data_IF_316676801367
#
_entry.id   IF_316676801367
#
_cell.length_a   1.000
_cell.length_b   1.000
_cell.length_c   1.000
_cell.angle_alpha   90.00
_cell.angle_beta   90.00
_cell.angle_gamma   90.00
#
_symmetry.space_group_name_H-M   'P 1'
#
loop_
_entity.id
_entity.type
_entity.pdbx_description
1 polymer ?
#
# COMPACT_ATOMS: atom_id res chain seq x y z
N UNK A 1 12.37 2.49 -12.81
CA UNK A 1 12.65 3.08 -11.61
C UNK A 1 13.69 3.09 -10.47
N UNK A 2 14.43 4.10 -10.35
CA UNK A 2 15.78 4.45 -9.32
C UNK A 2 15.04 5.27 -8.65
N UNK A 3 15.64 5.14 -7.52
CA UNK A 3 15.12 6.04 -6.21
C UNK A 3 15.98 5.30 -4.90
N UNK A 4 15.90 6.49 -4.18
CA UNK A 4 16.41 6.36 -2.61
C UNK A 4 15.11 6.73 -1.88
N UNK A 5 14.58 5.74 -1.03
CA UNK A 5 13.77 6.28 0.10
C UNK A 5 14.42 6.48 1.42
N UNK A 6 14.65 7.15 2.42
CA UNK A 6 15.17 7.67 3.30
C UNK A 6 13.89 7.76 4.39
N UNK A 7 15.05 7.89 5.92
CA UNK A 7 14.52 8.27 6.99
C UNK A 7 13.22 7.65 7.20
N UNK A 8 13.12 6.23 7.18
CA UNK A 8 11.58 5.41 7.46
C UNK A 8 12.12 5.48 9.08
N UNK A 9 10.72 5.32 9.63
CA UNK A 9 10.45 4.93 11.25
C UNK A 9 11.05 3.89 11.17
N UNK A 10 10.49 2.63 10.08
CA UNK A 10 11.06 1.45 10.08
C UNK A 10 11.06 0.82 9.08
N UNK A 11 11.33 0.07 8.11
CA UNK A 11 11.52 -1.34 7.35
C UNK A 11 11.35 -2.58 7.57
N UNK A 12 10.23 -2.88 7.33
CA UNK A 12 10.05 -4.25 7.21
C UNK A 12 10.03 -4.96 6.46
N UNK A 13 10.99 -6.09 6.83
CA UNK A 13 11.15 -6.94 5.53
C UNK A 13 10.31 -8.17 4.91
N UNK A 14 9.44 -8.62 5.45
CA UNK A 14 8.58 -9.83 5.64
C UNK A 14 9.25 -11.12 5.85
N UNK A 15 10.36 -11.41 6.71
CA UNK A 15 10.94 -12.05 7.37
C UNK A 15 10.54 -12.43 8.44
N UNK A 16 10.98 -13.35 9.13
CA UNK A 16 10.80 -13.76 10.77
C UNK A 16 11.98 -13.01 11.61
N UNK A 17 11.81 -13.25 12.78
CA UNK A 17 12.82 -13.25 13.76
C UNK A 17 13.62 -11.66 13.81
N UNK A 18 14.53 -11.67 14.23
CA UNK A 18 15.64 -10.89 14.03
C UNK A 18 15.88 -10.11 12.82
N UNK A 19 15.71 -10.80 11.58
CA UNK A 19 15.21 -10.27 10.29
C UNK A 19 14.34 -9.50 9.61
N UNK A 20 13.21 -9.67 10.69
CA UNK A 20 11.85 -9.34 10.33
C UNK A 20 11.82 -7.78 9.94
N UNK A 21 12.74 -6.68 10.46
CA UNK A 21 13.15 -5.08 10.61
C UNK A 21 14.30 -4.87 10.22
N UNK A 22 14.55 -4.41 9.24
CA UNK A 22 15.92 -3.65 8.64
C UNK A 22 16.56 -3.00 9.87
N UNK A 23 17.90 -3.21 9.82
CA UNK A 23 18.83 -2.27 10.72
C UNK A 23 19.10 -0.93 10.61
N UNK A 24 18.56 -0.45 9.21
CA UNK A 24 18.46 0.81 9.10
C UNK A 24 17.41 1.23 8.27
N UNK A 25 17.04 3.23 7.87
CA UNK A 25 16.37 3.69 7.65
C UNK A 25 16.19 3.80 6.29
N UNK A 26 16.33 2.94 5.39
CA UNK A 26 16.80 3.75 4.30
C UNK A 26 16.89 2.22 2.84
N UNK A 27 15.96 2.59 2.13
CA UNK A 27 15.99 1.59 0.85
C UNK A 27 16.54 2.48 -0.78
N UNK A 28 17.04 1.43 -1.42
CA UNK A 28 17.61 1.85 -2.72
C UNK A 28 16.84 0.89 -4.04
N UNK A 29 16.53 1.66 -4.94
CA UNK A 29 15.72 0.72 -5.79
C UNK A 29 16.30 0.90 -6.83
N UNK A 30 16.70 0.41 -7.77
CA UNK A 30 17.48 -0.06 -8.91
C UNK A 30 17.16 -1.11 -10.09
N UNK A 31 16.53 -0.28 -10.86
CA UNK A 31 15.78 -1.23 -12.32
C UNK A 31 14.79 -2.32 -11.55
N UNK A 32 13.55 -1.70 -10.66
CA UNK A 32 12.72 -2.18 -10.44
C UNK A 32 12.94 -3.28 -9.17
N UNK A 33 14.21 -3.03 -8.63
CA UNK A 33 14.35 -4.10 -7.34
C UNK A 33 14.94 -3.49 -6.43
N UNK A 34 14.75 -4.10 -4.81
CA UNK A 34 15.60 -3.41 -3.89
C UNK A 34 17.11 -3.52 -4.44
N UNK A 35 17.69 -2.71 -4.11
CA UNK A 35 18.94 -2.75 -4.45
C UNK A 35 19.88 -2.92 -2.97
N UNK A 36 19.54 -2.44 -2.15
CA UNK A 36 19.91 -1.64 -0.83
C UNK A 36 19.26 -1.32 0.27
N UNK A 37 19.18 -2.05 1.61
CA UNK A 37 18.44 -1.73 2.67
C UNK A 37 19.67 -1.24 3.73
N UNK A 38 19.34 -0.30 4.30
CA UNK A 38 20.53 -0.18 5.52
C UNK A 38 20.74 1.87 6.01
N UNK A 39 21.46 2.09 6.44
CA UNK A 39 21.62 3.42 6.47
C UNK A 39 22.20 3.92 4.75
N UNK A 40 21.94 4.85 4.36
CA UNK A 40 22.91 4.51 2.76
C UNK A 40 23.00 5.98 2.52
N UNK A 41 24.50 6.30 1.94
CA UNK A 41 24.49 7.68 1.51
C UNK A 41 23.62 7.73 0.30
N UNK A 42 23.72 8.90 -0.35
CA UNK A 42 22.71 9.48 -1.36
C UNK A 42 23.69 9.46 -2.42
N UNK A 43 23.25 9.01 -3.73
CA UNK A 43 24.57 8.84 -5.10
C UNK A 43 24.04 10.16 -6.07
N UNK A 44 24.99 10.93 -6.42
CA UNK A 44 24.71 11.79 -7.26
C UNK A 44 23.54 11.74 -8.66
N UNK A 45 22.78 12.60 -8.70
CA UNK A 45 21.46 12.31 -9.60
C UNK A 45 20.37 11.38 -9.18
N UNK A 46 20.72 10.47 -7.76
CA UNK A 46 19.62 9.67 -7.63
C UNK A 46 18.18 10.28 -7.06
N UNK A 47 16.99 9.92 -7.73
CA UNK A 47 15.86 10.77 -6.97
C UNK A 47 16.13 9.90 -5.66
N UNK A 48 15.53 10.73 -4.55
CA UNK A 48 15.66 10.72 -3.09
C UNK A 48 14.06 10.98 -3.13
N UNK A 49 13.07 9.89 -1.83
CA UNK A 49 12.15 10.08 -1.52
C UNK A 49 12.47 9.85 0.21
N UNK A 50 12.04 11.55 0.90
CA UNK A 50 11.57 11.10 2.44
C UNK A 50 10.36 10.65 2.75
N UNK A 51 11.16 9.80 3.64
CA UNK A 51 9.63 8.94 4.35
C UNK A 51 9.70 8.50 5.53
N UNK A 52 9.96 9.79 6.36
CA UNK A 52 10.07 10.53 7.86
C UNK A 52 8.81 10.13 8.25
N UNK A 53 8.51 9.30 9.31
CA UNK A 53 6.96 9.03 9.87
C UNK A 53 6.75 8.01 9.53
N UNK A 54 7.39 7.40 8.55
CA UNK A 54 6.59 6.34 7.69
C UNK A 54 7.30 4.96 8.01
N UNK A 55 6.15 4.12 7.96
CA UNK A 55 6.52 2.32 7.96
C UNK A 55 6.86 1.90 6.12
N UNK A 56 8.16 1.27 5.88
CA UNK A 56 7.73 0.59 4.82
C UNK A 56 7.99 -0.85 4.92
N UNK A 57 6.79 -1.35 4.06
CA UNK A 57 6.64 -3.47 4.32
C UNK A 57 6.30 -3.81 3.13
N UNK A 58 6.27 -4.79 2.73
CA UNK A 58 5.98 -5.68 1.37
C UNK A 58 4.48 -5.37 1.61
N UNK A 59 4.71 -4.96 0.32
CA UNK A 59 2.92 -4.44 -0.39
C UNK A 59 1.73 -6.16 -0.13
N UNK A 60 0.88 -5.75 0.15
CA UNK A 60 -0.06 -6.85 0.44
C UNK A 60 -0.97 -7.58 -0.96
N UNK A 61 -0.97 -8.99 -0.76
CA UNK A 61 -1.00 -9.11 -1.97
C UNK A 61 -2.98 -9.58 -1.40
N UNK A 62 -3.63 -8.74 -2.28
CA UNK A 62 -4.89 -8.68 -2.18
C UNK A 62 -5.52 -9.85 -3.33
N UNK A 63 -6.23 -10.87 -3.07
CA UNK A 63 -6.55 -12.10 -3.93
C UNK A 63 -8.27 -11.97 -3.95
N UNK A 64 -9.06 -11.24 -3.10
CA UNK A 64 -9.98 -10.95 -3.58
C UNK A 64 -10.53 -9.72 -3.04
N UNK A 65 -10.92 -9.03 -4.41
CA UNK A 65 -11.24 -7.26 -3.68
C UNK A 65 -12.65 -7.01 -4.85
N UNK A 66 -13.00 -6.18 -4.35
CA UNK A 66 -14.20 -5.23 -5.20
C UNK A 66 -14.07 -3.86 -5.02
N UNK A 67 -13.07 -3.51 -5.92
CA UNK A 67 -12.41 -2.11 -5.95
C UNK A 67 -13.65 -1.03 -5.77
N UNK A 68 -14.64 -0.83 -6.42
CA UNK A 68 -15.92 0.30 -6.56
C UNK A 68 -16.35 -0.08 -5.15
N UNK A 69 -17.14 -1.15 -4.81
CA UNK A 69 -16.90 -1.40 -3.93
C UNK A 69 -16.83 -0.03 -2.47
N UNK A 70 -15.40 0.31 -2.63
CA UNK A 70 -14.51 1.06 -1.50
C UNK A 70 -15.47 2.22 -1.28
N UNK A 71 -15.40 2.67 -2.61
CA UNK A 71 -16.94 3.63 -2.54
C UNK A 71 -17.99 3.65 -1.88
N UNK A 72 -18.12 2.70 -1.24
CA UNK A 72 -19.82 2.24 -0.43
C UNK A 72 -19.48 2.15 0.21
N UNK A 73 -18.32 2.40 1.55
CA UNK A 73 -18.43 2.07 2.83
C UNK A 73 -19.37 3.01 3.32
N UNK A 74 -19.81 2.47 4.21
CA UNK A 74 -20.65 3.83 5.27
C UNK A 74 -21.97 4.59 4.82
N UNK A 75 -22.77 3.43 3.60
CA UNK A 75 -23.93 4.16 2.73
C UNK A 75 -25.46 3.41 3.61
N UNK A 76 -25.49 4.79 4.12
CA UNK A 76 -26.78 4.18 5.09
C UNK A 76 -27.61 3.22 4.76
N UNK A 77 -27.99 2.69 3.97
CA UNK A 77 -28.98 2.15 2.75
C UNK A 77 -28.47 0.61 3.29
N UNK A 78 -27.22 0.63 3.26
CA UNK A 78 -26.62 -0.77 3.45
C UNK A 78 -26.12 -0.91 5.50
N UNK A 79 -26.08 -0.50 5.88
CA UNK A 79 -26.20 -0.63 7.68
C UNK A 79 -26.79 -1.57 7.77
N UNK A 80 -26.84 -2.69 8.35
CA UNK A 80 -26.79 -3.74 9.27
C UNK A 80 -28.05 -4.81 8.61
N UNK A 81 -27.54 -4.40 6.88
CA UNK A 81 -28.04 -5.57 5.72
C UNK A 81 -27.32 -6.85 5.94
N UNK A 82 -28.05 -7.78 6.07
CA UNK A 82 -27.72 -9.23 5.67
C UNK A 82 -27.51 -8.78 4.13
N UNK A 83 -26.51 -9.69 3.37
CA UNK A 83 -25.41 -9.87 2.14
C UNK A 83 -26.68 -9.60 1.03
N UNK A 84 -28.10 -10.29 0.58
CA UNK A 84 -28.65 -9.71 -0.41
C UNK A 84 -29.46 -8.69 -0.62
N UNK A 85 -29.78 -8.14 0.45
CA UNK A 85 -30.21 -6.61 0.93
C UNK A 85 -29.45 -6.11 0.36
N UNK A 86 -28.12 -5.98 1.31
CA UNK A 86 -26.83 -4.63 1.01
C UNK A 86 -26.46 -5.14 -0.31
N UNK A 87 -26.37 -6.07 -1.01
CA UNK A 87 -25.86 -6.25 -2.71
C UNK A 87 -26.94 -5.47 -3.27
N UNK A 88 -28.15 -5.68 -3.07
CA UNK A 88 -29.30 -4.94 -3.67
C UNK A 88 -29.32 -3.37 -3.76
N UNK A 89 -29.45 -3.12 -2.32
CA UNK A 89 -29.62 -1.91 -2.08
C UNK A 89 -27.99 -0.50 -2.27
N UNK A 90 -27.00 -0.93 -2.59
CA UNK A 90 -26.10 -0.52 -2.54
C UNK A 90 -25.19 -0.42 -3.48
N UNK A 91 -24.67 -1.70 -3.86
CA UNK A 91 -23.53 -2.10 -4.98
C UNK A 91 -24.09 -1.99 -6.34
N UNK A 92 -25.34 -2.99 -5.95
CA UNK A 92 -26.11 -2.89 -7.55
C UNK A 92 -27.10 -1.26 -8.22
N UNK A 93 -27.54 -1.15 -7.00
CA UNK A 93 -28.16 0.27 -7.49
C UNK A 93 -26.78 1.02 -7.59
N UNK A 94 -25.65 1.42 -7.26
CA UNK A 94 -24.87 2.27 -7.81
C UNK A 94 -24.11 1.82 -8.59
N UNK A 95 -24.31 0.70 -9.21
CA UNK A 95 -23.18 0.28 -10.22
C UNK A 95 -23.49 0.84 -12.20
N UNK A 96 -24.29 1.66 -12.44
CA UNK A 96 -24.86 2.69 -13.40
C UNK A 96 -23.40 3.78 -13.34
N UNK A 97 -23.42 4.00 -12.03
CA UNK A 97 -22.71 5.18 -11.82
C UNK A 97 -21.58 5.19 -12.22
N UNK A 98 -20.72 3.53 -12.05
CA UNK A 98 -19.06 3.67 -12.12
C UNK A 98 -19.00 3.44 -13.34
N UNK A 99 -18.62 4.42 -14.28
CA UNK A 99 -17.99 4.78 -15.66
C UNK A 99 -16.47 4.29 -15.29
N UNK A 100 -15.67 4.11 -16.60
CA UNK A 100 -14.60 4.17 -16.82
C UNK A 100 -14.04 5.43 -17.51
N UNK A 101 -12.58 6.05 -16.95
CA UNK A 101 -12.46 7.32 -17.17
C UNK A 101 -11.33 6.98 -17.78
#
# INVERSE_FOLDING_TARGET
>A
MNFLLRNATAILTGLQGTAARATGPDLRVRGGRIAAIGTLTPEPGERQIDATGCVVYPAWVNTHHHLFQSLLKGDPVGLNATLTPWLSATPMRLRPLMTER
#
